data_IF_147362609656
#
_entry.id   IF_147362609656
#
_cell.length_a   1.000
_cell.length_b   1.000
_cell.length_c   1.000
_cell.angle_alpha   90.00
_cell.angle_beta   90.00
_cell.angle_gamma   90.00
#
_symmetry.space_group_name_H-M   'P 1'
#
loop_
_entity.id
_entity.type
_entity.pdbx_description
1 polymer ?
#
# COMPACT_ATOMS: atom_id res chain seq x y z
N UNK A 1 7.61 -16.30 -16.60
CA UNK A 1 6.08 -15.64 -17.00
C UNK A 1 5.86 -14.80 -15.88
N UNK A 2 5.35 -13.83 -15.99
CA UNK A 2 4.60 -13.08 -14.59
C UNK A 2 3.36 -13.34 -14.62
N UNK A 3 2.88 -13.60 -13.41
CA UNK A 3 1.70 -14.18 -12.84
C UNK A 3 1.33 -12.96 -11.78
N UNK A 4 1.87 -11.49 -11.17
CA UNK A 4 1.38 -10.56 -10.19
C UNK A 4 2.21 -9.78 -10.56
N UNK A 5 1.33 -8.90 -10.37
CA UNK A 5 2.04 -7.25 -10.35
C UNK A 5 1.91 -6.38 -9.15
N UNK A 6 2.99 -6.24 -8.46
CA UNK A 6 2.76 -5.04 -7.67
C UNK A 6 2.53 -3.59 -7.95
N UNK A 7 1.76 -3.33 -7.20
CA UNK A 7 1.20 -1.98 -7.29
C UNK A 7 1.14 -1.11 -6.01
N UNK A 8 2.38 -0.15 -5.73
CA UNK A 8 2.82 0.68 -4.74
C UNK A 8 1.88 1.58 -5.07
N UNK A 9 0.89 1.86 -3.65
CA UNK A 9 0.59 3.65 -3.65
C UNK A 9 1.03 4.35 -2.27
N UNK A 10 1.11 5.75 -2.70
CA UNK A 10 1.06 6.62 -1.42
C UNK A 10 -0.32 7.07 -1.47
N UNK A 11 -1.44 6.91 -1.64
CA UNK A 11 -2.91 7.69 -1.46
C UNK A 11 -2.88 8.67 -2.16
N UNK A 12 -2.32 9.60 -3.34
CA UNK A 12 -1.75 10.40 -3.91
C UNK A 12 -3.00 10.17 -5.01
N UNK A 13 -3.34 11.52 -6.24
CA UNK A 13 -3.85 11.73 -7.24
C UNK A 13 -3.36 10.91 -7.91
N UNK A 14 -2.00 11.39 -7.88
CA UNK A 14 -1.13 10.41 -9.10
C UNK A 14 -1.24 9.14 -8.99
N UNK A 15 -0.71 8.53 -7.64
CA UNK A 15 -0.61 6.90 -7.66
C UNK A 15 -2.52 6.61 -8.30
N UNK A 16 -3.76 7.43 -7.59
CA UNK A 16 -4.34 6.64 -7.81
C UNK A 16 -4.82 6.55 -9.90
N UNK A 17 -4.01 7.88 -10.48
CA UNK A 17 -4.02 7.91 -11.92
C UNK A 17 -3.13 6.39 -12.12
N UNK A 18 -2.59 5.81 -11.54
CA UNK A 18 -1.57 4.31 -12.01
C UNK A 18 -2.74 2.89 -12.12
N UNK A 19 -3.72 3.13 -11.26
CA UNK A 19 -4.57 2.05 -10.83
C UNK A 19 -4.51 1.11 -12.45
N UNK A 20 -5.39 2.58 -13.55
CA UNK A 20 -6.37 1.70 -14.73
C UNK A 20 -4.89 0.56 -15.95
N UNK A 21 -3.41 1.13 -15.60
CA UNK A 21 -2.62 0.93 -15.98
C UNK A 21 -2.29 -0.21 -15.72
N UNK A 22 -2.55 -0.28 -14.55
CA UNK A 22 -1.91 -1.99 -13.55
C UNK A 22 -2.91 -2.88 -13.87
N UNK A 23 -4.39 -2.83 -14.10
CA UNK A 23 -5.48 -3.51 -14.18
C UNK A 23 -5.41 -3.81 -15.75
N UNK A 24 -4.88 -2.87 -17.05
CA UNK A 24 -4.44 -3.42 -18.58
C UNK A 24 -3.60 -4.24 -18.56
N UNK A 25 -2.48 -3.65 -17.74
CA UNK A 25 -1.25 -4.61 -17.79
C UNK A 25 -1.22 -6.36 -17.29
N UNK A 26 -2.42 -6.30 -16.33
CA UNK A 26 -2.52 -7.63 -15.63
C UNK A 26 -3.06 -8.68 -16.57
N UNK A 27 -4.75 -7.60 -16.59
CA UNK A 27 -5.02 -8.27 -17.92
C UNK A 27 -4.31 -8.91 -19.37
N UNK A 28 -3.45 -8.30 -19.68
CA UNK A 28 -2.79 -8.56 -20.82
C UNK A 28 -2.13 -9.99 -20.99
N UNK A 29 -1.66 -10.13 -19.71
CA UNK A 29 -0.53 -10.75 -19.49
C UNK A 29 -1.59 -12.12 -18.66
N UNK A 30 -2.83 -12.44 -18.39
CA UNK A 30 -3.35 -13.08 -17.51
C UNK A 30 -2.55 -13.06 -16.11
N UNK A 31 -2.55 -11.75 -15.20
CA UNK A 31 -1.82 -12.13 -14.39
C UNK A 31 -2.96 -10.93 -12.66
N UNK A 32 -2.47 -11.15 -12.06
CA UNK A 32 -3.15 -11.03 -10.96
C UNK A 32 -2.25 -9.46 -10.10
N UNK A 33 -3.34 -8.83 -9.64
CA UNK A 33 -2.74 -7.23 -8.89
C UNK A 33 -2.93 -7.61 -7.58
N UNK A 34 -1.38 -7.11 -6.91
CA UNK A 34 -1.80 -7.08 -5.77
C UNK A 34 -1.62 -5.20 -4.63
N UNK A 35 -2.52 -4.72 -4.39
CA UNK A 35 -1.47 -3.28 -3.97
C UNK A 35 -1.46 -3.26 -2.66
N UNK A 36 -0.38 -2.27 -2.73
CA UNK A 36 0.43 -1.89 -1.35
C UNK A 36 0.88 -0.61 -1.21
N UNK A 37 0.77 -0.78 0.51
CA UNK A 37 0.76 0.93 0.57
C UNK A 37 2.20 0.78 1.89
N UNK A 38 3.08 1.17 2.06
CA UNK A 38 4.16 1.63 2.65
C UNK A 38 3.99 2.72 3.96
N UNK A 39 4.30 2.24 5.00
CA UNK A 39 4.44 3.19 6.27
C UNK A 39 5.50 3.07 7.13
N UNK A 40 6.01 4.33 6.92
CA UNK A 40 7.47 4.36 8.22
C UNK A 40 6.69 4.02 9.91
N UNK A 41 7.40 3.13 10.61
CA UNK A 41 6.55 3.03 11.62
C UNK A 41 7.48 4.06 12.42
N UNK A 42 6.46 4.94 13.24
CA UNK A 42 6.89 5.92 13.87
C UNK A 42 7.51 5.26 15.44
N UNK A 43 8.67 4.97 16.37
CA UNK A 43 8.51 4.34 17.63
C UNK A 43 8.16 5.16 18.43
N UNK A 44 8.04 6.28 18.02
CA UNK A 44 7.20 7.26 19.28
C UNK A 44 6.18 7.22 19.95
N UNK A 45 5.47 7.19 18.53
CA UNK A 45 4.08 6.97 18.85
C UNK A 45 3.53 5.72 19.77
N UNK A 46 4.29 4.92 19.02
CA UNK A 46 3.80 3.81 19.66
C UNK A 46 3.90 3.56 22.13
N UNK A 47 5.00 4.01 21.88
CA UNK A 47 5.58 4.82 23.34
C UNK A 47 4.37 5.62 23.91
N UNK A 48 3.82 6.71 23.27
CA UNK A 48 2.47 7.73 23.64
C UNK A 48 1.33 7.20 23.86
N UNK A 49 1.63 6.15 22.65
CA UNK A 49 -0.25 5.49 23.13
C UNK A 49 0.32 4.20 23.56
N UNK A 50 0.81 3.97 24.17
CA UNK A 50 1.20 2.96 25.58
C UNK A 50 1.12 3.44 26.80
N UNK A 51 1.64 4.77 27.35
CA UNK A 51 1.67 5.47 28.12
C UNK A 51 0.45 5.92 28.10
N UNK A 52 -0.60 6.68 27.42
CA UNK A 52 -1.80 7.14 27.49
C UNK A 52 -2.98 5.91 27.81
N UNK A 53 -2.60 4.48 27.87
CA UNK A 53 -3.50 3.29 27.65
C UNK A 53 -3.23 3.03 29.02
N UNK A 54 -1.85 3.48 29.96
CA UNK A 54 -1.38 3.11 31.15
C UNK A 54 -1.64 4.15 32.21
N UNK A 55 -2.14 4.93 31.90
CA UNK A 55 -2.72 6.50 33.01
C UNK A 55 -4.21 5.65 33.01
N UNK A 56 -5.00 4.85 32.60
CA UNK A 56 -6.12 4.55 33.24
C UNK A 56 -7.14 3.21 34.07
#
# INVERSE_FOLDING_TARGET
MIKKILLPTDGSEYAEKTIIFAIDLAKSLGAGVDVMYAFHPVPSLRKRAAMMLEEY
#
